data_IF_404230631766
#
_entry.id   IF_404230631766
#
_cell.length_a   1.000
_cell.length_b   1.000
_cell.length_c   1.000
_cell.angle_alpha   90.00
_cell.angle_beta   90.00
_cell.angle_gamma   90.00
#
_symmetry.space_group_name_H-M   'P 1'
#
loop_
_entity.id
_entity.type
_entity.pdbx_description
1 polymer ?
#
# COMPACT_ATOMS: atom_id res chain seq x y z
N UNK A 1 -26.80 1.47 -25.11
CA UNK A 1 -26.05 2.67 -24.05
C UNK A 1 -24.98 2.30 -23.68
N UNK A 2 -23.51 2.90 -24.67
CA UNK A 2 -22.01 2.81 -24.95
C UNK A 2 -21.99 4.45 -23.22
N UNK A 3 -21.78 3.81 -22.15
CA UNK A 3 -21.36 4.97 -21.46
C UNK A 3 -19.52 4.84 -21.80
N UNK A 4 -19.15 6.20 -22.13
CA UNK A 4 -17.73 6.26 -22.20
C UNK A 4 -17.07 6.36 -20.84
N UNK A 5 -17.04 5.18 -20.74
CA UNK A 5 -15.98 5.16 -19.53
C UNK A 5 -14.67 5.73 -19.75
N UNK A 6 -13.93 6.82 -19.33
CA UNK A 6 -12.77 7.52 -19.05
C UNK A 6 -11.46 6.47 -18.66
N UNK A 7 -10.59 6.49 -19.38
CA UNK A 7 -9.39 5.63 -19.38
C UNK A 7 -8.97 5.44 -17.51
N UNK A 8 -8.70 6.70 -16.89
CA UNK A 8 -8.73 7.30 -15.57
C UNK A 8 -9.86 6.39 -14.86
N UNK A 9 -10.89 6.59 -15.06
CA UNK A 9 -12.14 5.51 -14.32
C UNK A 9 -11.81 4.05 -14.50
N UNK A 10 -10.95 3.57 -15.14
CA UNK A 10 -11.01 2.20 -15.68
C UNK A 10 -9.69 2.32 -14.56
N UNK A 11 -8.79 2.69 -14.93
CA UNK A 11 -7.66 2.15 -13.69
C UNK A 11 -7.82 2.50 -12.33
N UNK A 12 -8.90 3.69 -12.11
CA UNK A 12 -9.38 3.89 -10.60
C UNK A 12 -10.22 2.27 -10.24
N UNK A 13 -10.92 1.94 -11.33
CA UNK A 13 -11.75 0.67 -11.55
C UNK A 13 -10.81 -0.40 -11.22
N UNK A 14 -9.54 -0.33 -11.58
CA UNK A 14 -8.50 -1.69 -11.53
C UNK A 14 -7.76 -1.63 -10.06
N UNK A 15 -7.69 -0.33 -9.29
CA UNK A 15 -6.61 0.17 -8.61
C UNK A 15 -7.68 -0.54 -7.21
N UNK A 16 -9.00 -0.44 -7.56
CA UNK A 16 -10.29 -0.08 -5.90
C UNK A 16 -10.36 -1.66 -5.97
N UNK A 17 -11.16 -2.37 -6.89
CA UNK A 17 -11.27 -4.02 -7.20
C UNK A 17 -9.87 -4.80 -6.47
N UNK A 18 -9.10 -4.60 -6.28
CA UNK A 18 -7.26 -5.37 -6.07
C UNK A 18 -7.25 -4.71 -4.60
N UNK A 19 -7.25 -3.05 -4.35
CA UNK A 19 -6.86 -2.04 -2.96
C UNK A 19 -7.77 -3.14 -2.17
N UNK A 20 -9.22 -2.64 -2.36
CA UNK A 20 -10.00 -3.23 -1.42
C UNK A 20 -10.15 -4.56 -0.66
N UNK A 21 -10.50 -5.40 -1.29
CA UNK A 21 -9.50 -6.96 -0.91
C UNK A 21 -9.02 -7.23 0.39
N UNK A 22 -7.56 -6.33 -0.42
CA UNK A 22 -6.03 -6.46 0.54
C UNK A 22 -6.50 -5.87 1.53
N UNK A 23 -7.12 -4.65 1.81
CA UNK A 23 -7.18 -4.25 2.78
C UNK A 23 -7.81 -4.10 4.18
N UNK A 24 -9.20 -5.37 3.33
CA UNK A 24 -9.69 -5.46 4.33
C UNK A 24 -9.30 -6.90 4.84
N UNK A 25 -8.59 -7.46 3.91
CA UNK A 25 -7.53 -8.75 4.43
C UNK A 25 -6.19 -8.76 5.65
N UNK A 26 -5.59 -7.51 5.08
CA UNK A 26 -4.83 -6.63 6.15
C UNK A 26 -5.33 -6.53 7.53
N UNK A 27 -7.02 -6.15 7.63
CA UNK A 27 -7.30 -5.24 8.79
C UNK A 27 -7.58 -6.20 9.46
N UNK A 28 -8.56 -7.72 8.79
CA UNK A 28 -8.51 -8.66 9.49
C UNK A 28 -7.24 -9.15 10.37
N UNK A 29 -6.17 -9.75 9.37
CA UNK A 29 -5.71 -9.98 10.07
C UNK A 29 -4.61 -9.33 11.06
N UNK A 30 -4.85 -8.00 11.22
CA UNK A 30 -4.24 -7.28 12.09
C UNK A 30 -5.02 -7.15 12.92
N UNK A 31 -6.31 -7.41 13.47
CA UNK A 31 -7.47 -7.51 14.45
C UNK A 31 -7.06 -8.39 15.38
N UNK A 32 -6.95 -9.79 14.48
CA UNK A 32 -6.43 -11.29 14.91
C UNK A 32 -5.16 -11.53 15.42
N UNK A 33 -4.05 -10.44 15.17
CA UNK A 33 -2.99 -10.50 15.69
C UNK A 33 -2.76 -9.67 16.97
N UNK A 34 -3.68 -8.43 16.81
CA UNK A 34 -4.34 -7.68 18.24
C UNK A 34 -4.73 -8.27 19.03
N UNK A 35 -5.21 -9.22 19.60
CA UNK A 35 -5.87 -9.78 20.32
C UNK A 35 -5.35 -10.80 20.71
N UNK A 36 -4.95 -11.50 19.74
CA UNK A 36 -3.80 -12.82 20.64
C UNK A 36 -2.38 -11.99 21.18
N UNK A 37 -1.47 -11.22 21.00
CA UNK A 37 -0.89 -9.85 21.90
C UNK A 37 -1.38 -10.16 22.45
N UNK A 38 -2.33 -8.82 23.06
CA UNK A 38 -3.17 -9.04 23.99
C UNK A 38 -3.31 -9.56 25.00
N UNK A 39 -4.26 -10.77 24.73
CA UNK A 39 -4.45 -11.97 25.12
C UNK A 39 -2.70 -12.73 26.39
N UNK A 40 -1.50 -12.39 25.28
CA UNK A 40 -0.14 -12.84 26.01
C UNK A 40 0.32 -11.52 26.38
N UNK A 41 0.07 -10.56 26.18
CA UNK A 41 0.77 -9.29 27.17
C UNK A 41 0.24 -9.40 28.29
N UNK A 42 -1.24 -9.31 28.72
CA UNK A 42 -1.80 -9.28 30.12
C UNK A 42 -1.25 -10.33 30.86
N UNK A 43 -1.18 -11.46 30.48
CA UNK A 43 -0.51 -12.55 31.17
C UNK A 43 1.02 -12.55 31.57
N UNK A 44 1.91 -12.06 30.61
CA UNK A 44 3.35 -11.57 30.84
C UNK A 44 3.63 -10.40 31.55
N UNK A 45 2.81 -9.70 30.59
CA UNK A 45 3.36 -8.16 31.09
C UNK A 45 2.58 -7.65 32.41
N UNK A 46 1.01 -8.05 32.59
CA UNK A 46 0.01 -7.61 33.05
C UNK A 46 -0.49 -5.94 32.65
N UNK A 47 -0.15 -5.46 31.49
CA UNK A 47 -0.17 -4.81 30.72
C UNK A 47 -1.21 -4.86 28.95
N UNK A 48 -2.20 -4.27 28.13
CA UNK A 48 -2.21 -4.44 27.08
C UNK A 48 -1.00 -3.71 26.08
N UNK A 49 -1.29 -4.20 25.54
CA UNK A 49 -0.01 -3.97 24.33
C UNK A 49 -0.56 -2.81 22.99
N UNK A 50 -1.93 -3.60 22.60
CA UNK A 50 -2.43 -2.59 21.74
C UNK A 50 -4.19 -2.15 22.54
N UNK A 51 -4.38 -1.35 21.74
CA UNK A 51 -3.88 -0.18 20.47
C UNK A 51 -3.43 0.70 21.42
N UNK A 52 -2.11 1.09 20.38
CA UNK A 52 -1.38 2.20 20.91
C UNK A 52 -1.78 3.20 19.94
N UNK A 53 -0.71 4.53 19.49
CA UNK A 53 -1.28 5.13 18.50
C UNK A 53 -0.21 5.02 17.43
N UNK A 54 1.00 4.64 17.49
CA UNK A 54 1.49 4.24 15.88
C UNK A 54 0.71 2.75 15.66
N UNK A 55 0.55 1.97 16.10
CA UNK A 55 -0.44 0.51 15.64
C UNK A 55 -1.86 1.00 15.34
N UNK A 56 -2.17 1.87 15.93
CA UNK A 56 -3.57 2.66 15.09
C UNK A 56 -2.72 3.73 13.52
N UNK A 57 -1.99 4.10 13.72
CA UNK A 57 -1.51 4.98 12.61
C UNK A 57 -1.09 3.96 11.30
N UNK A 58 0.04 3.28 11.55
CA UNK A 58 0.55 1.67 10.73
C UNK A 58 -1.00 1.15 10.15
N UNK A 59 -2.02 0.56 11.14
CA UNK A 59 -3.18 -0.48 10.47
C UNK A 59 -3.90 0.82 9.93
N UNK A 60 -4.69 1.57 9.88
CA UNK A 60 -5.41 2.34 9.18
C UNK A 60 -5.04 3.75 8.56
N UNK A 61 -3.76 4.23 8.61
CA UNK A 61 -2.98 5.16 7.17
C UNK A 61 -1.61 4.41 6.72
N UNK A 62 -0.75 3.64 7.44
CA UNK A 62 0.46 3.23 6.36
C UNK A 62 0.05 2.24 5.71
N UNK A 63 -0.64 1.26 6.27
CA UNK A 63 -1.22 -0.11 5.26
C UNK A 63 -2.09 0.29 4.31
N UNK A 64 -2.78 0.94 4.27
CA UNK A 64 -3.62 1.18 3.32
C UNK A 64 -2.73 2.26 1.98
N UNK A 65 -2.39 3.01 2.37
CA UNK A 65 -0.88 3.98 1.60
C UNK A 65 -0.52 3.04 0.61
N UNK A 66 0.56 2.21 1.68
CA UNK A 66 1.46 1.24 1.32
C UNK A 66 0.55 0.59 -0.06
N UNK A 67 -0.25 -0.24 0.25
CA UNK A 67 -1.11 -0.82 -1.05
C UNK A 67 -2.09 -0.31 -1.81
N UNK A 68 -2.08 0.97 -1.74
CA UNK A 68 -2.43 1.81 -2.95
C UNK A 68 -1.21 2.40 -3.62
N UNK A 69 -0.29 2.50 -3.31
CA UNK A 69 0.99 2.97 -3.61
C UNK A 69 1.74 1.23 -4.64
N UNK A 70 1.23 0.26 -3.93
CA UNK A 70 1.75 -1.10 -4.85
C UNK A 70 1.23 -1.22 -6.03
N UNK A 71 -0.41 -1.33 -5.59
CA UNK A 71 -1.24 -1.49 -6.85
C UNK A 71 -0.83 -0.35 -7.94
N UNK A 72 -0.75 0.69 -7.40
CA UNK A 72 -0.43 1.92 -8.62
C UNK A 72 0.58 1.71 -9.52
N UNK A 73 1.92 1.63 -8.71
CA UNK A 73 2.80 0.74 -9.06
C UNK A 73 3.17 -0.30 -10.21
N UNK A 74 2.15 -1.08 -10.12
CA UNK A 74 1.78 -2.47 -10.55
C UNK A 74 1.24 -2.12 -11.75
N UNK A 75 -0.06 -1.39 -12.12
CA UNK A 75 -1.02 -1.21 -13.30
C UNK A 75 0.03 0.21 -13.75
N UNK A 76 0.88 0.80 -13.46
CA UNK A 76 1.31 1.35 -14.40
C UNK A 76 2.76 0.45 -15.15
N UNK A 77 3.47 -0.66 -14.87
CA UNK A 77 4.13 -1.51 -15.33
C UNK A 77 3.73 -2.09 -16.32
N UNK A 78 2.43 -2.88 -15.62
CA UNK A 78 1.91 -4.01 -16.39
C UNK A 78 1.47 -3.61 -17.71
N UNK A 79 1.13 -2.12 -18.48
CA UNK A 79 1.23 -1.66 -19.45
C UNK A 79 2.58 -1.44 -20.55
N UNK A 80 3.68 -1.35 -19.68
CA UNK A 80 4.85 -1.05 -20.87
C UNK A 80 5.47 -2.57 -20.62
N UNK A 81 5.00 -3.45 -20.15
CA UNK A 81 5.41 -5.34 -20.11
C UNK A 81 4.85 -6.54 -21.51
N UNK A 82 5.39 -6.70 -22.15
CA UNK A 82 4.71 -7.61 -22.58
C UNK A 82 5.15 -8.73 -22.89
N UNK A 83 5.65 -9.39 -21.75
CA UNK A 83 5.83 -10.57 -21.27
C UNK A 83 5.69 -10.93 -19.37
N UNK A 84 5.03 -11.92 -19.17
CA UNK A 84 5.35 -12.01 -17.56
C UNK A 84 6.24 -12.14 -16.73
N UNK A 85 7.46 -13.10 -17.54
CA UNK A 85 8.75 -12.72 -16.94
C UNK A 85 9.26 -11.29 -16.36
N UNK A 86 8.72 -10.25 -16.98
CA UNK A 86 9.58 -8.25 -17.21
C UNK A 86 8.40 -8.45 -15.84
N UNK A 87 7.22 -8.95 -16.20
CA UNK A 87 6.33 -8.08 -14.75
C UNK A 87 6.43 -8.81 -13.79
N UNK A 88 6.83 -9.82 -13.56
CA UNK A 88 7.43 -10.67 -11.95
C UNK A 88 8.18 -10.28 -11.61
N UNK A 89 9.56 -9.50 -12.36
CA UNK A 89 10.80 -8.75 -12.20
C UNK A 89 10.43 -7.59 -11.71
N UNK A 90 9.66 -6.92 -12.21
CA UNK A 90 9.05 -5.83 -11.40
C UNK A 90 8.29 -5.53 -10.32
N UNK A 91 7.70 -6.63 -10.22
CA UNK A 91 7.17 -6.94 -8.91
C UNK A 91 8.36 -7.60 -7.71
N UNK A 92 8.81 -7.68 -8.13
CA UNK A 92 10.10 -7.95 -7.46
C UNK A 92 10.96 -7.19 -6.81
N UNK A 93 10.87 -5.89 -7.11
CA UNK A 93 11.45 -4.61 -7.05
C UNK A 93 10.79 -3.79 -5.68
N UNK A 94 9.39 -4.06 -6.41
CA UNK A 94 8.53 -3.30 -5.58
C UNK A 94 8.55 -3.67 -3.84
N UNK A 95 9.10 -5.26 -3.96
CA UNK A 95 8.83 -6.00 -2.75
C UNK A 95 10.06 -5.46 -1.82
N UNK A 96 11.16 -5.45 -2.52
CA UNK A 96 12.55 -5.13 -1.57
C UNK A 96 12.54 -3.72 -0.54
N UNK A 97 11.89 -2.93 -0.81
CA UNK A 97 11.68 -1.63 0.29
C UNK A 97 10.51 -2.06 0.90
N UNK A 98 9.85 -3.34 0.79
CA UNK A 98 8.35 -3.68 1.89
C UNK A 98 9.68 -4.21 2.71
N UNK A 99 10.23 -5.25 2.46
CA UNK A 99 11.02 -6.22 3.27
C UNK A 99 11.82 -5.27 4.26
N UNK A 100 12.53 -4.58 3.40
CA UNK A 100 14.01 -3.34 3.86
C UNK A 100 13.43 -3.43 5.01
N UNK A 101 12.14 -2.58 4.85
CA UNK A 101 11.31 -1.78 6.16
C UNK A 101 11.10 -3.00 7.09
N UNK A 102 10.53 -3.80 7.34
CA UNK A 102 10.45 -4.77 8.00
C UNK A 102 11.25 -5.58 8.79
N UNK A 103 12.86 -6.02 7.98
CA UNK A 103 13.66 -6.11 8.79
C UNK A 103 13.91 -4.60 9.60
N UNK A 104 14.23 -3.67 9.10
CA UNK A 104 14.49 -2.24 9.95
C UNK A 104 13.50 -2.40 11.11
N UNK A 105 12.31 -2.37 10.97
CA UNK A 105 11.58 -2.62 11.97
C UNK A 105 11.48 -3.47 13.13
N UNK A 106 12.24 -4.80 12.78
CA UNK A 106 12.67 -6.03 13.92
C UNK A 106 13.44 -5.59 14.39
N UNK A 107 14.71 -5.19 13.80
CA UNK A 107 15.75 -4.92 14.75
C UNK A 107 16.01 -3.67 15.68
N UNK A 108 14.28 -3.15 15.84
CA UNK A 108 14.23 -1.51 16.34
C UNK A 108 15.34 -0.64 15.68
N UNK A 109 15.79 -0.33 14.43
CA UNK A 109 15.87 0.58 14.20
C UNK A 109 15.06 2.02 13.49
N UNK A 110 13.71 1.32 13.54
CA UNK A 110 12.65 2.55 13.38
C UNK A 110 11.37 1.88 15.11
N UNK A 111 11.92 2.60 16.13
CA UNK A 111 10.83 2.70 16.45
C UNK A 111 10.10 3.78 16.39
N UNK A 112 8.79 3.36 16.05
CA UNK A 112 7.93 4.23 15.22
C UNK A 112 7.29 4.88 16.52
N UNK A 113 8.37 6.58 16.83
CA UNK A 113 7.73 7.47 17.70
C UNK A 113 6.09 7.85 17.00
N UNK A 114 5.48 8.54 17.34
CA UNK A 114 4.39 9.18 16.90
C UNK A 114 4.68 10.33 15.94
N UNK A 115 5.68 10.93 16.15
CA UNK A 115 5.84 12.03 15.14
C UNK A 115 6.47 11.00 13.48
N UNK A 116 7.40 10.14 13.93
CA UNK A 116 8.11 9.48 12.77
C UNK A 116 6.56 9.31 12.47
N UNK A 117 5.88 8.24 12.58
CA UNK A 117 4.23 7.64 11.99
C UNK A 117 4.06 8.74 11.13
N UNK A 118 3.66 9.96 11.62
CA UNK A 118 2.97 10.78 11.38
C UNK A 118 3.64 11.47 9.67
N UNK A 119 5.00 11.85 10.08
CA UNK A 119 6.30 12.02 9.00
C UNK A 119 5.98 11.23 7.63
N UNK A 120 6.06 9.61 7.97
CA UNK A 120 5.86 8.24 6.66
C UNK A 120 4.19 8.51 6.32
N UNK A 121 3.30 8.80 7.05
CA UNK A 121 2.09 9.33 6.22
C UNK A 121 1.86 10.32 5.36
N UNK A 122 2.40 11.43 5.43
CA UNK A 122 2.34 12.67 5.07
C UNK A 122 3.05 12.22 3.87
N UNK A 123 4.31 11.95 3.75
CA UNK A 123 5.44 11.45 2.41
C UNK A 123 4.55 10.55 1.77
N UNK A 124 3.72 9.39 2.30
CA UNK A 124 3.41 8.38 1.66
C UNK A 124 2.12 9.26 0.55
N UNK A 125 1.56 9.82 1.48
CA UNK A 125 0.60 10.53 0.77
C UNK A 125 0.81 11.38 -0.25
N UNK A 126 2.02 12.20 -0.27
CA UNK A 126 2.77 13.10 -1.19
C UNK A 126 2.91 11.99 -2.58
N UNK A 127 4.05 10.90 -2.20
CA UNK A 127 4.37 9.89 -3.17
C UNK A 127 3.17 8.89 -3.92
N UNK A 128 1.57 8.89 -3.25
CA UNK A 128 0.37 8.32 -3.84
C UNK A 128 0.52 9.19 -4.66
N UNK A 129 0.12 10.84 -4.24
CA UNK A 129 -0.56 11.66 -5.56
C UNK A 129 0.34 11.37 -6.54
N UNK A 130 2.01 12.48 -6.45
CA UNK A 130 2.67 12.01 -7.30
C UNK A 130 2.45 10.94 -8.51
N UNK A 131 2.83 9.58 -7.97
CA UNK A 131 2.32 8.07 -8.72
C UNK A 131 1.79 8.05 -9.20
N UNK A 132 -0.21 8.54 -8.35
CA UNK A 132 -0.79 8.44 -9.41
C UNK A 132 -1.37 9.30 -10.39
N UNK A 133 -1.08 10.65 -10.47
CA UNK A 133 -0.89 11.84 -11.40
C UNK A 133 0.32 11.55 -12.76
N UNK A 134 1.55 10.77 -12.04
CA UNK A 134 2.49 10.22 -13.73
C UNK A 134 1.19 9.13 -14.17
N UNK A 135 0.65 8.25 -13.27
CA UNK A 135 0.05 7.10 -14.13
C UNK A 135 -1.01 7.61 -14.89
N UNK A 136 -1.61 8.49 -14.18
CA UNK A 136 -2.77 9.12 -15.05
C UNK A 136 -2.80 9.84 -16.08
N UNK A 137 -1.38 10.26 -16.31
CA UNK A 137 -1.23 11.36 -17.56
C UNK A 137 -0.63 10.29 -18.59
N UNK A 138 -0.50 9.60 -18.53
CA UNK A 138 0.22 8.58 -19.24
C UNK A 138 -0.99 7.34 -20.19
N UNK A 139 -2.05 7.30 -19.17
CA UNK A 139 -3.10 6.87 -20.18
C UNK A 139 -3.78 7.82 -21.16
N UNK A 140 -3.73 9.07 -21.04
CA UNK A 140 -4.24 9.91 -21.86
C UNK A 140 -3.77 10.27 -23.09
N UNK A 141 -2.20 10.10 -22.79
CA UNK A 141 -1.32 10.27 -24.17
C UNK A 141 -1.37 9.00 -25.23
N UNK A 142 -1.73 7.88 -25.04
CA UNK A 142 -2.06 6.74 -25.77
C UNK A 142 -2.92 7.03 -26.67
N UNK A 143 -4.09 7.80 -26.23
CA UNK A 143 -4.89 7.77 -27.16
C UNK A 143 -4.53 8.56 -28.10
N UNK A 144 -3.83 9.83 -28.26
CA UNK A 144 -3.05 10.66 -29.10
C UNK A 144 -2.24 9.42 -29.95
N UNK A 145 -2.05 9.33 -30.16
CA UNK A 145 -0.82 7.88 -30.89
C UNK A 145 -2.04 6.92 -32.12
N UNK A 146 -3.34 6.75 -31.84
CA UNK A 146 -4.04 5.38 -32.52
C UNK A 146 -5.20 6.92 -33.24
N UNK A 147 -4.57 7.76 -33.93
CA UNK A 147 -5.96 8.60 -34.98
C UNK A 147 -4.76 8.66 -36.01
#
# INVERSE_FOLDING_TARGET
LYTPITNKELMLGKILVSGIPSILLTWIAVFIYGIIANVYGVNVLGEMIFPNFSWIMVTFFIAPLITFLSISLVVAVSQRVNTSKSAQSVSMILVLPIIGFIISQANGVFLFGPMISIIIVVVLIVVDIIVYLAVSKRFDSDKLLTK
#
